data_IF_266891083158
#
_entry.id   IF_266891083158
#
_cell.length_a   1.000
_cell.length_b   1.000
_cell.length_c   1.000
_cell.angle_alpha   90.00
_cell.angle_beta   90.00
_cell.angle_gamma   90.00
#
_symmetry.space_group_name_H-M   'P 1'
#
loop_
_entity.id
_entity.type
_entity.pdbx_description
1 polymer ?
#
# COMPACT_ATOMS: atom_id res chain seq x y z
N UNK A 1 12.55 -17.94 -9.31
CA UNK A 1 12.21 -18.16 -8.68
C UNK A 1 12.33 -17.69 -7.25
N UNK A 2 12.17 -16.48 -5.88
CA UNK A 2 13.13 -15.74 -5.23
C UNK A 2 12.97 -17.04 -3.74
N UNK A 3 14.26 -17.09 -3.25
CA UNK A 3 13.96 -18.18 -1.76
C UNK A 3 14.03 -17.07 -0.91
N UNK A 4 13.10 -17.42 -0.24
CA UNK A 4 12.63 -16.53 1.14
C UNK A 4 14.04 -15.90 1.84
N UNK A 5 14.92 -17.34 2.24
CA UNK A 5 16.20 -16.97 2.69
C UNK A 5 16.93 -15.68 2.54
N UNK A 6 16.55 -15.49 1.48
CA UNK A 6 17.54 -14.14 0.51
C UNK A 6 16.80 -13.25 0.62
N UNK A 7 15.76 -13.04 1.34
CA UNK A 7 14.63 -11.66 1.28
C UNK A 7 15.11 -10.77 2.70
N UNK A 8 15.37 -9.89 2.90
CA UNK A 8 15.92 -8.55 4.14
C UNK A 8 14.41 -8.36 4.39
N UNK A 9 13.99 -8.62 5.80
CA UNK A 9 12.99 -8.64 6.43
C UNK A 9 12.27 -7.11 5.93
N UNK A 10 13.23 -6.29 6.72
CA UNK A 10 12.69 -4.61 6.48
C UNK A 10 12.78 -4.11 4.63
N UNK A 11 12.93 -4.63 4.13
CA UNK A 11 13.69 -4.12 2.31
C UNK A 11 12.62 -4.33 1.61
N UNK A 12 12.24 -3.62 0.64
CA UNK A 12 11.31 -4.31 -0.67
C UNK A 12 12.24 -5.14 -1.44
N UNK A 13 11.29 -5.86 -1.98
CA UNK A 13 12.04 -7.20 -2.89
C UNK A 13 11.33 -6.84 -4.08
N UNK A 14 11.99 -6.80 -5.56
CA UNK A 14 10.92 -6.66 -6.84
C UNK A 14 11.32 -8.47 -7.00
N UNK A 15 9.69 -8.99 -7.02
CA UNK A 15 9.37 -10.35 -7.65
C UNK A 15 9.54 -10.49 -9.19
N UNK A 16 9.01 -9.27 -9.56
CA UNK A 16 9.04 -9.17 -10.92
C UNK A 16 9.97 -8.29 -11.50
N UNK A 17 10.38 -7.61 -12.85
CA UNK A 17 10.92 -6.90 -13.29
C UNK A 17 10.93 -6.94 -14.81
N UNK A 18 10.82 -6.18 -15.61
CA UNK A 18 11.33 -5.61 -16.76
C UNK A 18 11.32 -4.29 -16.93
N UNK A 19 11.49 -3.82 -18.20
CA UNK A 19 11.61 -2.53 -18.58
C UNK A 19 10.50 -1.63 -18.73
N UNK A 20 9.13 -2.11 -18.25
CA UNK A 20 8.20 -1.40 -18.66
C UNK A 20 7.53 -1.33 -16.99
N UNK A 21 7.58 -2.49 -16.35
CA UNK A 21 6.72 -3.32 -15.30
C UNK A 21 7.84 -3.17 -14.04
N UNK A 22 7.02 -3.45 -12.75
CA UNK A 22 7.82 -3.90 -11.68
C UNK A 22 6.61 -4.14 -11.06
N UNK A 23 6.71 -5.61 -10.13
CA UNK A 23 6.04 -5.97 -9.52
C UNK A 23 7.23 -6.35 -8.01
N UNK A 24 6.41 -5.24 -7.01
CA UNK A 24 7.61 -5.32 -5.86
C UNK A 24 6.59 -6.08 -4.53
N UNK A 25 7.05 -6.93 -3.47
CA UNK A 25 6.70 -7.30 -2.28
C UNK A 25 7.48 -5.65 -1.37
N UNK A 26 7.02 -5.58 -0.43
CA UNK A 26 7.22 -3.89 0.21
C UNK A 26 7.55 -4.40 1.50
N UNK A 27 8.34 -5.46 2.17
CA UNK A 27 9.13 -5.77 3.32
C UNK A 27 8.03 -6.34 4.30
N UNK A 28 9.10 -7.05 5.38
CA UNK A 28 7.96 -7.23 6.79
C UNK A 28 8.86 -6.78 7.78
N UNK A 29 8.28 -6.29 9.01
CA UNK A 29 9.24 -5.96 10.50
C UNK A 29 8.63 -6.68 11.34
N UNK A 30 9.42 -7.67 12.08
CA UNK A 30 8.93 -8.55 12.83
C UNK A 30 8.33 -7.79 14.28
N UNK A 31 9.00 -6.63 14.52
CA UNK A 31 8.36 -5.80 15.43
C UNK A 31 7.06 -5.42 15.13
N UNK A 32 6.18 -5.32 13.73
CA UNK A 32 4.65 -5.26 13.91
C UNK A 32 4.37 -5.56 14.51
N UNK A 33 4.61 -7.77 14.71
CA UNK A 33 3.75 -8.72 15.08
C UNK A 33 3.44 -8.02 16.10
N UNK A 34 4.12 -7.47 17.35
CA UNK A 34 3.86 -6.70 18.60
C UNK A 34 2.65 -5.76 18.63
N UNK A 35 2.67 -5.19 17.39
CA UNK A 35 1.53 -4.10 17.36
C UNK A 35 0.21 -4.61 16.77
N UNK A 36 0.02 -5.46 16.34
CA UNK A 36 -0.86 -5.73 15.41
C UNK A 36 -0.82 -7.04 14.58
N UNK A 37 -1.74 -7.47 13.56
CA UNK A 37 -1.23 -8.74 12.68
C UNK A 37 -0.27 -8.16 11.71
N UNK A 38 0.52 -9.16 11.03
CA UNK A 38 1.28 -9.30 9.68
C UNK A 38 0.84 -9.46 8.50
N UNK A 39 0.95 -8.62 7.66
CA UNK A 39 0.15 -8.52 6.14
C UNK A 39 1.09 -8.64 5.62
N UNK A 40 0.78 -8.59 4.17
CA UNK A 40 1.91 -8.26 3.05
C UNK A 40 0.97 -7.15 2.02
N UNK A 41 2.13 -6.48 1.76
CA UNK A 41 2.03 -5.60 1.03
C UNK A 41 2.57 -5.38 -0.34
N UNK A 42 2.20 -4.88 -1.55
CA UNK A 42 2.78 -4.89 -2.48
C UNK A 42 2.33 -3.77 -3.39
N UNK A 43 3.71 -3.06 -4.33
CA UNK A 43 3.16 -2.25 -5.49
C UNK A 43 3.67 -2.85 -7.12
N UNK A 44 2.75 -2.27 -7.76
CA UNK A 44 2.98 -2.35 -9.12
C UNK A 44 3.63 -0.91 -9.75
N UNK A 45 4.64 -1.46 -9.90
CA UNK A 45 5.28 -0.38 -11.23
C UNK A 45 5.05 -0.44 -12.16
N UNK A 46 4.46 1.18 -13.58
CA UNK A 46 4.78 1.15 -14.64
C UNK A 46 4.84 2.44 -14.94
N UNK A 47 6.04 2.92 -16.03
CA UNK A 47 6.28 3.69 -16.48
C UNK A 47 6.16 4.84 -15.77
N UNK A 48 6.90 4.61 -14.11
CA UNK A 48 6.88 5.31 -13.58
C UNK A 48 6.09 5.64 -12.36
N UNK A 49 4.93 5.23 -12.55
CA UNK A 49 3.66 5.48 -11.61
C UNK A 49 3.35 4.32 -11.03
N UNK A 50 2.54 4.52 -9.35
CA UNK A 50 2.57 3.19 -8.80
C UNK A 50 1.31 2.99 -8.17
N UNK A 51 0.76 1.58 -8.15
CA UNK A 51 -0.58 1.27 -7.85
C UNK A 51 -0.38 0.42 -6.43
N UNK A 52 -0.46 0.47 -5.66
CA UNK A 52 -0.31 0.49 -3.77
C UNK A 52 -1.70 -0.55 -3.66
N UNK A 53 -1.23 -2.25 -3.50
CA UNK A 53 -2.24 -2.75 -2.81
C UNK A 53 -1.94 -3.28 -1.58
N UNK A 54 -3.49 -3.57 -1.26
CA UNK A 54 -3.66 -3.74 0.82
C UNK A 54 -2.27 -2.91 1.35
N UNK A 55 -2.21 -1.39 1.46
CA UNK A 55 -1.16 -0.87 2.43
C UNK A 55 -0.99 -0.99 3.91
N UNK A 56 -1.77 -1.08 3.90
CA UNK A 56 -1.76 -1.61 5.68
C UNK A 56 -2.11 -0.89 6.50
N UNK A 57 -2.48 -0.86 7.53
CA UNK A 57 -2.67 -0.29 9.00
C UNK A 57 -1.85 0.83 9.17
N UNK A 58 -2.03 1.81 10.08
CA UNK A 58 -1.43 2.92 10.80
C UNK A 58 0.54 2.26 11.15
N UNK A 59 0.40 0.97 11.60
CA UNK A 59 1.74 0.81 12.65
C UNK A 59 3.04 0.19 11.67
N UNK A 60 2.10 0.00 10.35
CA UNK A 60 3.21 -0.29 9.09
C UNK A 60 3.49 0.84 8.10
N UNK A 61 2.61 1.96 8.40
CA UNK A 61 2.82 2.73 7.56
C UNK A 61 4.36 3.46 7.17
N UNK A 62 4.85 3.73 7.69
CA UNK A 62 6.34 4.29 7.77
C UNK A 62 7.26 3.40 6.97
N UNK A 63 7.24 2.29 7.08
CA UNK A 63 7.78 1.01 6.37
C UNK A 63 7.41 1.44 5.04
N UNK A 64 6.17 0.90 4.93
CA UNK A 64 5.71 0.82 3.47
C UNK A 64 5.77 1.63 2.70
N UNK A 65 5.42 3.17 3.31
CA UNK A 65 5.98 4.59 2.47
C UNK A 65 7.26 4.48 2.24
N UNK A 66 7.97 4.55 3.27
CA UNK A 66 9.71 4.59 3.09
C UNK A 66 10.11 3.74 1.22
N UNK A 67 9.59 2.12 1.79
CA UNK A 67 9.74 1.30 0.79
C UNK A 67 8.93 1.72 -0.81
N UNK A 68 7.97 2.14 -0.84
CA UNK A 68 7.71 3.09 -2.04
C UNK A 68 7.87 3.80 -2.64
N UNK A 69 8.55 4.56 -1.76
CA UNK A 69 9.69 5.85 -1.86
C UNK A 69 10.72 5.42 -2.87
N UNK A 70 11.25 4.37 -3.01
CA UNK A 70 12.27 4.04 -3.45
C UNK A 70 12.43 3.44 -4.89
N UNK A 71 10.70 3.05 -5.23
CA UNK A 71 10.19 2.71 -6.69
C UNK A 71 9.74 4.06 -7.52
N UNK A 72 8.90 5.07 -7.02
CA UNK A 72 8.05 5.89 -7.31
C UNK A 72 7.92 6.94 -6.53
N UNK A 73 7.56 7.98 -6.71
CA UNK A 73 7.69 9.11 -5.96
C UNK A 73 5.88 9.53 -5.78
N UNK A 74 5.82 10.26 -4.24
CA UNK A 74 4.25 10.09 -3.86
C UNK A 74 3.16 10.58 -4.74
N UNK A 75 3.50 11.33 -5.45
CA UNK A 75 2.83 12.13 -6.93
C UNK A 75 2.35 11.09 -8.10
N UNK A 76 3.19 9.92 -8.03
CA UNK A 76 2.96 9.37 -9.07
C UNK A 76 2.17 8.01 -8.72
N UNK A 77 2.00 8.19 -7.42
CA UNK A 77 1.24 7.05 -6.39
C UNK A 77 -0.37 7.22 -7.51
N UNK A 78 -0.67 6.42 -8.17
CA UNK A 78 -1.95 6.93 -9.23
C UNK A 78 -3.18 6.32 -8.44
N UNK A 79 -2.95 4.87 -8.09
CA UNK A 79 -4.54 4.51 -7.21
C UNK A 79 -3.96 3.38 -6.01
N UNK A 80 -4.40 2.93 -5.06
CA UNK A 80 -4.47 2.19 -3.75
C UNK A 80 -5.74 1.28 -3.81
N UNK A 81 -5.35 0.31 -4.00
CA UNK A 81 -6.77 -1.14 -4.06
C UNK A 81 -6.73 -1.46 -2.85
N UNK A 82 -7.76 -1.85 -2.39
CA UNK A 82 -7.85 -2.97 -0.85
C UNK A 82 -8.76 -3.83 -1.22
N UNK A 83 -8.40 -5.04 -0.94
CA UNK A 83 -9.02 -6.22 -1.12
C UNK A 83 -10.71 -6.55 -0.20
N UNK A 84 -10.12 -5.83 1.05
CA UNK A 84 -10.82 -5.78 2.36
C UNK A 84 -11.64 -4.62 3.28
N UNK A 85 -12.14 -4.25 4.09
CA UNK A 85 -12.06 -2.89 5.40
C UNK A 85 -11.45 -3.67 6.33
N UNK A 86 -10.52 -4.34 6.49
CA UNK A 86 -9.89 -4.67 7.82
C UNK A 86 -8.78 -3.35 8.19
N UNK A 87 -8.59 -3.13 9.36
CA UNK A 87 -7.65 -1.81 10.16
C UNK A 87 -6.32 -2.42 9.31
N UNK A 88 -6.21 -3.80 9.14
CA UNK A 88 -4.95 -3.92 8.68
C UNK A 88 -4.18 -4.00 7.60
N UNK A 89 -5.59 -3.56 6.78
CA UNK A 89 -5.33 -3.19 5.25
C UNK A 89 -6.17 -1.90 4.69
N UNK A 90 -6.74 -1.17 5.49
CA UNK A 90 -7.15 0.18 5.22
C UNK A 90 -7.09 1.31 6.14
N UNK A 91 -6.42 0.81 7.35
CA UNK A 91 -5.96 1.83 8.49
C UNK A 91 -5.14 2.90 8.16
N UNK A 92 -4.20 3.24 6.87
CA UNK A 92 -3.31 3.79 6.45
C UNK A 92 -4.01 5.32 5.71
N UNK A 93 -5.13 4.91 5.44
CA UNK A 93 -5.74 4.95 4.08
C UNK A 93 -5.81 6.58 4.18
N UNK A 94 -6.17 7.23 5.09
CA UNK A 94 -5.94 9.13 5.52
C UNK A 94 -4.68 9.43 5.63
N UNK A 95 -3.71 8.53 5.88
CA UNK A 95 -1.98 8.93 5.57
C UNK A 95 -1.58 8.76 4.07
N UNK A 96 -2.19 7.98 3.77
CA UNK A 96 -1.75 7.89 2.36
C UNK A 96 -2.42 9.12 1.73
N UNK A 97 -3.81 9.62 2.02
CA UNK A 97 -4.32 10.77 0.85
C UNK A 97 -3.98 11.97 1.28
N UNK A 98 -3.17 12.09 2.51
CA UNK A 98 -2.08 13.02 2.59
C UNK A 98 -1.07 13.21 1.92
N UNK A 99 -0.71 11.92 1.93
CA UNK A 99 0.90 12.00 1.06
C UNK A 99 1.03 11.74 -0.44
N UNK A 100 -0.09 10.75 -0.77
CA UNK A 100 -0.24 10.62 -2.20
C UNK A 100 -1.40 11.63 -2.56
N UNK A 101 -1.37 13.07 -3.34
CA UNK A 101 -2.32 14.02 -3.23
C UNK A 101 -3.59 13.00 -4.89
N UNK A 102 -2.76 12.56 -5.38
CA UNK A 102 -3.02 12.57 -6.68
C UNK A 102 -3.61 10.70 -7.11
N UNK A 103 -3.22 10.03 -5.86
CA UNK A 103 -4.21 8.66 -5.68
C UNK A 103 -5.63 8.28 -5.84
N UNK A 104 -6.12 7.86 -6.15
CA UNK A 104 -7.54 7.38 -6.39
C UNK A 104 -7.57 6.01 -5.02
N UNK A 105 -8.41 6.17 -4.23
CA UNK A 105 -8.94 5.02 -3.16
C UNK A 105 -9.67 3.84 -3.86
N UNK A 106 -9.50 2.61 -4.29
CA UNK A 106 -10.18 1.16 -4.91
C UNK A 106 -11.02 0.66 -3.70
N UNK A 107 -12.10 0.74 -4.01
CA UNK A 107 -12.39 -0.72 -2.78
C UNK A 107 -13.89 -1.46 -2.77
N UNK A 108 -14.29 -2.45 -2.50
CA UNK A 108 -15.53 -3.11 -3.04
C UNK A 108 -16.68 -1.92 -2.38
N UNK A 109 -17.77 -1.94 -3.68
CA UNK A 109 -18.69 -1.01 -2.81
C UNK A 109 -19.34 -1.84 -1.34
N UNK A 110 -19.44 -3.16 -1.37
CA UNK A 110 -19.54 -3.91 0.27
C UNK A 110 -18.95 -3.08 0.85
N UNK A 111 -17.64 -2.72 1.45
CA UNK A 111 -17.10 -2.43 2.06
C UNK A 111 -16.71 -0.75 2.22
N UNK A 112 -17.69 -0.09 1.75
CA UNK A 112 -17.73 1.15 1.64
C UNK A 112 -18.76 1.89 2.72
N UNK A 113 -19.58 1.06 3.50
CA UNK A 113 -20.04 1.61 4.82
C UNK A 113 -18.97 1.91 5.52
N UNK A 114 -17.97 1.28 5.95
CA UNK A 114 -16.89 1.69 6.78
C UNK A 114 -16.35 2.21 7.08
N UNK A 115 -16.22 3.14 5.27
CA UNK A 115 -15.38 4.41 5.83
C UNK A 115 -15.46 5.87 6.06
N UNK A 116 -16.95 6.02 5.92
CA UNK A 116 -17.55 7.15 6.82
C UNK A 116 -16.96 8.36 7.52
N UNK A 117 -16.13 8.04 8.48
CA UNK A 117 -15.17 8.42 9.52
C UNK A 117 -14.05 9.09 9.00
N UNK A 118 -14.14 8.73 7.68
CA UNK A 118 -12.81 9.10 7.26
C UNK A 118 -12.49 10.94 6.68
N UNK A 119 -14.09 11.16 6.33
CA UNK A 119 -13.88 12.51 6.19
C UNK A 119 -14.35 12.69 4.42
N UNK A 120 -15.48 13.61 4.20
CA UNK A 120 -15.51 13.77 3.05
C UNK A 120 -14.65 14.05 1.76
N UNK A 121 -13.28 14.87 2.17
CA UNK A 121 -12.26 14.90 0.90
C UNK A 121 -11.81 13.53 0.70
N UNK A 122 -11.74 12.92 1.73
CA UNK A 122 -10.89 11.42 1.59
C UNK A 122 -11.67 10.41 1.14
N UNK A 123 -13.04 10.68 1.20
CA UNK A 123 -14.61 9.86 0.26
C UNK A 123 -14.63 10.34 -0.78
N UNK A 124 -14.35 11.59 -1.88
CA UNK A 124 -14.68 12.20 -2.99
C UNK A 124 -13.33 11.11 -3.36
N UNK A 125 -12.46 10.79 -2.97
CA UNK A 125 -11.19 9.96 -3.90
C UNK A 125 -11.33 8.46 -3.78
N UNK A 126 -12.49 8.15 -3.19
CA UNK A 126 -12.90 6.94 -2.92
C UNK A 126 -13.72 6.03 -4.45
N UNK A 127 -13.74 5.44 -4.94
CA UNK A 127 -13.89 4.56 -6.01
C UNK A 127 -14.68 3.11 -5.46
N UNK A 128 -15.78 2.90 -5.97
CA UNK A 128 -16.64 1.43 -5.87
C UNK A 128 -16.05 0.93 -7.11
#
# INVERSE_FOLDING_TARGET
MVRISKLKVHEPYPLYENEAHKFVWLGLDESEAEKGILTNQYLIVHKGKGILLDPGGYFVFERVFNNVAQFVKPENIVAVLYSHQDPDVVGSLTLLADVAPNARFYISALWTRFLPHLGAEVLQRVVE
#
